data_IF_041948773451
#
_entry.id   IF_041948773451
#
_cell.length_a   1.000
_cell.length_b   1.000
_cell.length_c   1.000
_cell.angle_alpha   90.00
_cell.angle_beta   90.00
_cell.angle_gamma   90.00
#
_symmetry.space_group_name_H-M   'P 1'
#
loop_
_entity.id
_entity.type
_entity.pdbx_description
1 polymer ?
#
# COMPACT_ATOMS: atom_id res chain seq x y z
N UNK A 1 7.65 16.20 11.12
CA UNK A 1 7.14 14.36 11.14
C UNK A 1 5.72 13.92 10.59
N UNK A 2 5.26 13.11 10.39
CA UNK A 2 4.08 12.22 10.65
C UNK A 2 4.11 11.77 11.98
N UNK A 3 2.39 11.47 12.47
CA UNK A 3 2.46 11.24 13.55
C UNK A 3 3.21 9.46 13.82
N UNK A 4 2.67 8.98 12.71
CA UNK A 4 3.51 7.58 12.84
C UNK A 4 4.68 7.02 12.97
N UNK A 5 5.32 8.41 12.42
CA UNK A 5 6.90 8.44 12.58
C UNK A 5 7.57 8.51 14.11
N UNK A 6 6.16 9.92 14.59
CA UNK A 6 6.89 10.12 16.00
C UNK A 6 6.68 9.00 16.85
N UNK A 7 5.88 8.28 16.67
CA UNK A 7 5.39 7.28 17.83
C UNK A 7 6.01 6.18 17.48
N UNK A 8 6.81 5.52 16.72
CA UNK A 8 8.00 4.65 16.27
C UNK A 8 8.92 5.10 16.94
N UNK A 9 9.41 6.67 16.82
CA UNK A 9 10.59 6.74 17.85
C UNK A 9 10.11 7.03 19.23
N UNK A 10 9.17 7.03 19.71
CA UNK A 10 8.69 6.89 20.90
C UNK A 10 8.35 5.47 21.49
N UNK A 11 8.44 4.55 20.58
CA UNK A 11 8.41 2.68 21.26
C UNK A 11 9.82 2.59 21.07
N UNK A 12 10.29 2.93 20.26
CA UNK A 12 12.00 2.40 19.93
C UNK A 12 12.79 3.38 21.12
N UNK A 13 12.31 4.07 21.96
CA UNK A 13 12.56 4.86 23.11
C UNK A 13 13.97 6.07 21.93
N UNK A 14 13.68 6.08 20.98
CA UNK A 14 14.45 7.14 19.87
C UNK A 14 14.35 8.48 20.07
N UNK A 15 13.35 9.08 20.55
CA UNK A 15 12.16 9.86 20.46
C UNK A 15 12.91 11.65 20.89
N UNK A 16 12.79 12.63 20.90
CA UNK A 16 13.79 13.83 21.27
C UNK A 16 12.80 14.78 21.57
N UNK A 17 12.50 15.51 22.45
CA UNK A 17 11.90 17.13 22.22
C UNK A 17 11.40 17.63 21.18
N UNK A 18 12.58 17.63 20.17
CA UNK A 18 12.56 18.18 19.21
C UNK A 18 11.46 17.93 17.94
N UNK A 19 11.58 16.39 18.30
CA UNK A 19 10.34 15.74 17.24
C UNK A 19 9.22 15.82 17.09
N UNK A 20 8.73 16.01 18.35
CA UNK A 20 7.64 16.81 19.06
C UNK A 20 7.09 18.22 17.99
N UNK A 21 8.17 19.09 18.50
CA UNK A 21 8.12 20.39 18.22
C UNK A 21 7.82 20.66 16.62
N UNK A 22 8.72 19.50 15.88
CA UNK A 22 8.63 19.11 14.33
C UNK A 22 6.77 18.68 13.73
N UNK A 23 7.10 17.60 14.75
CA UNK A 23 5.37 17.35 13.93
C UNK A 23 4.74 18.27 14.80
N UNK A 24 4.53 19.54 15.49
CA UNK A 24 3.67 20.29 15.56
C UNK A 24 3.74 21.55 14.49
N UNK A 25 4.93 22.24 14.31
CA UNK A 25 5.05 22.57 13.39
C UNK A 25 4.46 22.37 11.52
N UNK A 26 4.53 20.97 11.47
CA UNK A 26 4.06 20.47 10.09
C UNK A 26 2.29 20.23 10.30
N UNK A 27 2.18 20.62 11.55
CA UNK A 27 0.53 20.57 11.43
C UNK A 27 -0.15 21.83 12.14
N UNK A 28 0.57 22.83 11.79
CA UNK A 28 -0.31 24.42 12.03
C UNK A 28 -1.16 24.58 11.13
N UNK A 29 -1.40 23.83 10.08
CA UNK A 29 -2.74 24.29 9.30
C UNK A 29 -3.74 24.05 9.87
N UNK A 30 -3.88 23.25 10.98
CA UNK A 30 -5.05 22.64 11.94
C UNK A 30 -5.50 23.74 12.61
N UNK A 31 -4.79 24.93 13.15
CA UNK A 31 -5.58 26.12 13.55
C UNK A 31 -5.95 25.86 15.34
N UNK A 32 -5.17 24.72 15.45
CA UNK A 32 -5.14 24.29 17.43
C UNK A 32 -4.63 24.88 17.93
N UNK A 33 -4.76 25.45 19.39
CA UNK A 33 -4.18 26.27 20.21
C UNK A 33 -3.06 25.20 20.97
N UNK A 34 -3.28 24.25 21.22
CA UNK A 34 -2.42 23.32 22.02
C UNK A 34 -1.05 23.16 20.82
N UNK A 35 -1.47 23.22 19.70
CA UNK A 35 -0.70 22.59 18.56
C UNK A 35 0.81 24.13 18.33
N UNK A 36 0.00 25.20 18.24
CA UNK A 36 0.43 26.30 18.20
C UNK A 36 1.53 26.37 19.64
N UNK A 37 0.52 26.18 20.52
CA UNK A 37 1.68 26.27 21.63
C UNK A 37 2.81 25.43 21.81
N UNK A 38 2.80 23.97 20.92
CA UNK A 38 3.90 23.23 21.31
C UNK A 38 4.78 23.79 19.93
N UNK A 39 4.62 24.37 18.53
CA UNK A 39 4.79 24.56 17.94
C UNK A 39 5.78 25.47 18.19
N UNK A 40 5.69 26.83 18.99
CA UNK A 40 6.31 28.12 19.50
C UNK A 40 7.44 27.53 20.36
N UNK A 41 7.62 26.22 20.82
CA UNK A 41 8.62 25.94 21.63
C UNK A 41 9.79 25.98 21.03
N UNK A 42 10.85 26.66 21.36
CA UNK A 42 12.10 27.07 21.20
C UNK A 42 13.46 25.80 20.73
N UNK A 43 13.75 25.28 19.92
CA UNK A 43 14.62 23.69 19.56
C UNK A 43 15.70 23.73 20.02
N UNK A 44 15.78 25.38 20.26
CA UNK A 44 17.79 25.94 20.75
C UNK A 44 17.53 26.24 22.56
N UNK A 45 16.39 26.07 22.89
CA UNK A 45 16.51 25.78 24.19
C UNK A 45 16.56 24.56 25.10
N UNK A 46 17.11 23.70 25.76
CA UNK A 46 17.17 22.83 26.58
C UNK A 46 15.73 21.88 26.77
N UNK A 47 14.75 21.54 25.91
CA UNK A 47 13.55 21.75 26.11
C UNK A 47 13.67 20.07 27.12
N UNK A 48 12.50 20.34 28.12
CA UNK A 48 12.13 19.14 29.03
C UNK A 48 11.53 17.89 27.74
N UNK A 49 11.69 17.17 28.08
CA UNK A 49 10.62 15.77 27.01
C UNK A 49 9.41 15.61 27.47
N UNK A 50 9.52 16.04 28.88
CA UNK A 50 8.19 15.02 29.87
C UNK A 50 7.53 16.51 29.69
N UNK A 51 7.90 18.00 29.64
CA UNK A 51 6.68 19.03 29.74
C UNK A 51 6.15 19.34 28.06
N UNK A 52 7.49 18.54 27.18
CA UNK A 52 6.62 18.60 25.61
C UNK A 52 5.82 17.37 25.14
N UNK A 53 5.91 16.42 26.34
CA UNK A 53 5.14 15.55 26.10
C UNK A 53 3.52 15.41 26.69
N UNK A 54 3.57 16.16 27.44
CA UNK A 54 2.16 16.38 28.23
C UNK A 54 1.98 17.33 27.28
N UNK A 55 2.73 18.63 27.00
CA UNK A 55 1.66 19.54 25.83
C UNK A 55 1.21 18.93 24.88
N UNK A 56 2.11 17.65 23.95
CA UNK A 56 1.50 17.07 22.67
C UNK A 56 0.40 16.22 22.81
N UNK A 57 0.20 15.74 24.51
CA UNK A 57 -0.95 14.76 24.97
C UNK A 57 -2.06 15.74 24.96
N UNK A 58 -1.49 17.05 25.43
CA UNK A 58 -3.12 17.90 25.47
C UNK A 58 -3.88 18.30 24.31
N UNK A 59 -2.74 18.22 23.21
CA UNK A 59 -3.15 18.15 21.23
C UNK A 59 -3.75 16.84 20.79
N UNK A 60 -3.27 16.09 21.12
CA UNK A 60 -3.86 14.77 20.93
C UNK A 60 -5.27 14.36 21.44
N UNK A 61 -5.57 14.98 22.36
CA UNK A 61 -6.72 14.70 23.24
C UNK A 61 -7.62 16.03 22.65
N UNK A 62 -7.43 16.87 22.23
CA UNK A 62 -7.98 18.09 20.97
C UNK A 62 -8.87 17.52 20.20
N UNK A 63 -7.49 17.05 19.34
CA UNK A 63 -7.81 16.20 18.01
C UNK A 63 -8.04 14.93 18.44
N UNK A 64 -8.91 14.38 19.31
CA UNK A 64 -9.66 13.40 19.51
C UNK A 64 -8.66 12.04 18.56
N UNK A 65 -7.61 12.05 18.59
CA UNK A 65 -6.83 10.99 17.53
C UNK A 65 -6.69 10.22 18.54
N UNK A 66 -6.63 8.61 18.22
CA UNK A 66 -6.52 7.24 18.91
C UNK A 66 -4.52 7.28 18.63
N UNK A 67 -4.27 6.76 19.75
CA UNK A 67 -2.85 6.31 19.78
C UNK A 67 -2.47 5.09 18.72
N UNK A 68 -1.30 5.22 17.64
CA UNK A 68 -1.30 4.46 17.13
C UNK A 68 -0.78 3.36 17.40
N UNK A 69 -1.07 1.91 17.40
CA UNK A 69 -0.32 0.94 17.44
C UNK A 69 0.98 0.69 17.18
N UNK A 70 2.00 0.17 17.83
CA UNK A 70 3.34 -0.39 17.84
C UNK A 70 3.79 -0.98 16.40
N UNK A 71 2.85 -2.01 15.97
CA UNK A 71 2.45 -2.40 14.93
C UNK A 71 2.64 -1.71 13.28
N UNK A 72 1.23 -0.86 13.32
CA UNK A 72 1.07 0.15 12.43
C UNK A 72 2.62 0.76 12.80
N UNK A 73 3.38 1.47 13.66
CA UNK A 73 4.16 2.36 13.52
C UNK A 73 5.40 1.64 12.87
N UNK A 74 5.76 0.81 13.05
CA UNK A 74 6.59 -0.25 12.50
C UNK A 74 6.63 -0.50 11.36
N UNK A 75 5.66 -0.99 11.03
CA UNK A 75 5.01 -0.95 9.44
C UNK A 75 4.94 0.14 8.61
N UNK A 76 5.21 1.37 8.81
CA UNK A 76 5.04 2.33 8.49
C UNK A 76 6.34 2.85 8.30
N UNK A 77 7.63 2.80 9.69
CA UNK A 77 8.71 3.15 9.33
C UNK A 77 9.32 1.77 8.29
N UNK A 78 9.37 0.83 7.96
CA UNK A 78 9.65 -0.12 7.01
C UNK A 78 9.37 -0.01 5.86
N UNK A 79 7.88 0.78 5.38
CA UNK A 79 7.31 1.05 4.25
C UNK A 79 8.50 2.60 3.48
N UNK A 80 8.77 3.62 4.88
CA UNK A 80 9.33 4.61 4.57
C UNK A 80 10.38 4.72 3.97
N UNK A 81 11.33 3.58 4.50
CA UNK A 81 12.57 3.41 4.64
C UNK A 81 12.62 2.25 2.66
N UNK A 82 11.64 1.85 2.91
CA UNK A 82 11.39 0.65 1.21
C UNK A 82 11.36 1.95 0.30
N UNK A 83 10.58 3.35 0.67
CA UNK A 83 10.38 4.18 -0.82
C UNK A 83 11.52 5.03 -0.68
N UNK A 84 12.24 4.85 -0.19
CA UNK A 84 13.40 6.01 -0.44
C UNK A 84 14.16 4.71 -1.44
N UNK A 85 14.15 3.54 -1.23
CA UNK A 85 14.77 3.12 -2.22
C UNK A 85 14.56 2.72 -3.69
N UNK A 86 12.96 3.46 -3.72
CA UNK A 86 12.43 3.66 -5.04
C UNK A 86 12.89 4.80 -6.59
N UNK A 87 13.95 5.20 -5.56
CA UNK A 87 14.59 6.79 -5.92
C UNK A 87 15.54 6.07 -5.91
N UNK A 88 16.67 6.71 -7.03
CA UNK A 88 18.47 6.67 -6.42
C UNK A 88 18.83 7.33 -5.02
N UNK A 89 19.45 6.56 -4.26
CA UNK A 89 19.74 7.13 -2.82
C UNK A 89 21.42 6.49 -2.57
N UNK A 90 22.27 6.85 -2.42
CA UNK A 90 23.77 6.76 -1.46
C UNK A 90 23.44 5.58 -0.67
N UNK A 91 22.24 5.61 0.19
CA UNK A 91 22.59 5.08 1.30
C UNK A 91 21.90 3.54 0.83
N UNK A 92 21.43 2.96 -0.18
CA UNK A 92 20.75 2.01 -0.22
C UNK A 92 21.18 0.92 0.96
N UNK A 93 22.11 0.28 0.75
CA UNK A 93 22.75 -0.55 1.64
C UNK A 93 22.78 -0.54 3.45
N UNK A 94 22.80 0.81 3.60
CA UNK A 94 22.27 1.52 5.25
C UNK A 94 20.76 1.25 5.48
N UNK A 95 19.47 1.33 4.44
CA UNK A 95 18.49 1.23 4.41
C UNK A 95 17.29 -0.03 4.65
N UNK A 96 18.66 -0.88 3.79
CA UNK A 96 18.51 -2.47 3.49
C UNK A 96 18.69 -3.33 5.17
N UNK A 97 19.61 -2.66 5.64
CA UNK A 97 20.49 -3.00 6.71
C UNK A 97 19.21 -2.46 7.81
N UNK A 98 18.79 -1.59 7.83
CA UNK A 98 17.78 -0.88 9.04
C UNK A 98 16.62 -1.50 8.59
N UNK A 99 16.02 -1.90 7.19
CA UNK A 99 14.85 -2.70 7.24
C UNK A 99 15.13 -3.80 7.53
N UNK A 100 16.01 -4.63 7.09
CA UNK A 100 16.30 -6.56 7.79
C UNK A 100 16.24 -6.45 9.41
N UNK A 101 17.14 -5.26 10.19
CA UNK A 101 17.52 -5.58 11.23
C UNK A 101 15.69 -5.27 12.20
N UNK A 102 15.18 -4.41 11.64
CA UNK A 102 13.75 -3.66 12.10
C UNK A 102 12.97 -4.74 12.20
N UNK A 103 12.80 -5.73 10.92
CA UNK A 103 12.03 -6.91 10.89
C UNK A 103 12.06 -8.07 11.34
N UNK A 104 13.91 -8.23 11.85
CA UNK A 104 14.00 -9.22 13.09
C UNK A 104 13.42 -8.93 14.42
N UNK A 105 13.79 -7.48 14.77
CA UNK A 105 13.70 -7.21 16.07
C UNK A 105 11.88 -7.02 16.77
N UNK A 106 11.46 -6.91 15.73
CA UNK A 106 10.26 -7.07 15.78
C UNK A 106 8.80 -7.95 15.31
N UNK A 107 9.63 -9.21 14.79
CA UNK A 107 9.07 -10.31 14.38
C UNK A 107 8.23 -10.20 13.07
N UNK A 108 8.48 -9.55 12.01
CA UNK A 108 8.12 -8.97 10.84
C UNK A 108 8.71 -9.96 9.80
N UNK A 109 8.23 -11.37 9.48
CA UNK A 109 8.81 -12.77 9.27
C UNK A 109 8.62 -12.65 7.83
N UNK A 110 7.65 -12.40 7.18
CA UNK A 110 7.13 -11.96 5.88
C UNK A 110 8.41 -10.93 5.40
N UNK A 111 8.55 -9.42 5.87
CA UNK A 111 9.38 -8.68 5.55
C UNK A 111 10.53 -9.14 5.75
N UNK A 112 10.91 -9.59 6.81
CA UNK A 112 12.32 -10.31 7.02
C UNK A 112 12.88 -11.29 5.81
N UNK A 113 11.97 -12.00 5.04
CA UNK A 113 12.04 -12.83 3.93
C UNK A 113 12.10 -12.47 2.87
N UNK A 114 11.28 -11.12 2.67
CA UNK A 114 11.79 -10.59 1.60
C UNK A 114 13.46 -9.53 1.04
N UNK A 115 13.45 -9.75 2.24
CA UNK A 115 14.82 -8.49 2.37
C UNK A 115 16.13 -9.98 2.63
N UNK A 116 16.37 -11.31 3.22
CA UNK A 116 17.02 -11.98 3.24
C UNK A 116 18.31 -12.52 2.07
N UNK A 117 17.91 -12.38 0.90
CA UNK A 117 18.82 -12.52 -0.14
C UNK A 117 19.27 -11.47 -0.34
N UNK A 118 18.81 -10.06 -0.41
CA UNK A 118 19.81 -8.88 -0.66
C UNK A 118 20.66 -9.01 0.63
N UNK A 119 20.20 -9.35 1.96
CA UNK A 119 20.95 -8.75 3.40
C UNK A 119 22.69 -10.13 3.17
N UNK A 120 22.21 -11.01 2.72
CA UNK A 120 23.27 -11.86 2.56
C UNK A 120 23.93 -11.51 1.62
N UNK A 121 23.65 -11.38 0.58
CA UNK A 121 24.80 -10.40 -0.62
C UNK A 121 25.31 -9.06 0.27
N UNK A 122 25.32 -8.30 1.07
CA UNK A 122 25.21 -7.38 1.16
C UNK A 122 26.52 -7.33 2.61
N UNK A 123 26.03 -8.97 3.57
CA UNK A 123 27.37 -9.42 4.09
C UNK A 123 28.38 -9.99 3.69
N UNK A 124 28.37 -10.95 2.61
CA UNK A 124 29.42 -11.52 1.99
C UNK A 124 30.13 -10.47 0.87
N UNK A 125 29.42 -9.25 0.55
CA UNK A 125 30.44 -8.01 0.19
C UNK A 125 31.06 -7.24 1.22
N UNK A 126 30.36 -7.12 2.26
CA UNK A 126 31.21 -6.24 3.37
C UNK A 126 32.25 -7.06 4.40
N UNK A 127 31.81 -8.32 4.41
CA UNK A 127 32.49 -9.63 5.47
C UNK A 127 33.19 -10.56 5.04
N UNK A 128 32.35 -10.78 4.14
CA UNK A 128 32.51 -12.77 3.41
C UNK A 128 33.86 -12.48 2.37
N UNK A 129 34.19 -13.23 1.90
CA UNK A 129 35.39 -13.84 1.14
C UNK A 129 34.83 -12.76 -0.14
N UNK A 130 33.58 -12.63 -0.75
CA UNK A 130 33.15 -11.90 -1.94
C UNK A 130 33.52 -13.32 -2.95
N UNK A 131 33.10 -14.80 -3.20
CA UNK A 131 33.61 -15.44 -3.93
C UNK A 131 32.31 -14.88 -5.14
N UNK A 132 31.39 -14.46 -5.03
CA UNK A 132 30.64 -14.21 -6.06
C UNK A 132 31.13 -12.73 -6.88
N UNK A 133 32.07 -12.31 -6.60
CA UNK A 133 32.49 -10.72 -7.27
C UNK A 133 31.50 -9.67 -6.83
N UNK A 134 30.98 -9.76 -6.65
CA UNK A 134 29.67 -8.54 -5.63
C UNK A 134 30.35 -7.24 -5.56
N UNK A 135 30.14 -6.01 -6.49
CA UNK A 135 30.93 -4.85 -6.73
C UNK A 135 29.62 -3.56 -5.62
N UNK A 136 30.20 -2.85 -5.22
CA UNK A 136 28.88 -1.53 -4.97
C UNK A 136 28.05 -1.41 -5.49
N UNK A 137 28.35 -1.18 -6.94
CA UNK A 137 27.22 -1.01 -8.11
C UNK A 137 26.33 -2.16 -8.27
N UNK A 138 26.91 -3.41 -8.49
CA UNK A 138 25.95 -4.71 -8.20
C UNK A 138 25.04 -4.81 -6.83
N UNK A 139 25.46 -4.36 -5.94
CA UNK A 139 24.72 -4.64 -5.01
C UNK A 139 23.55 -3.44 -5.01
N UNK A 140 24.23 -2.18 -5.54
CA UNK A 140 22.99 -1.01 -5.07
C UNK A 140 22.04 -1.80 -6.57
N UNK A 141 22.66 -2.06 -7.44
CA UNK A 141 21.50 -2.27 -8.68
C UNK A 141 20.32 -3.75 -8.51
N UNK A 142 20.66 -4.64 -7.31
CA UNK A 142 20.21 -5.47 -6.83
C UNK A 142 19.07 -5.06 -5.67
N UNK A 143 19.98 -4.22 -5.23
CA UNK A 143 18.48 -3.30 -3.81
C UNK A 143 17.48 -2.98 -4.84
N UNK A 144 18.04 -1.59 -5.53
CA UNK A 144 16.92 -0.78 -6.70
C UNK A 144 15.81 -1.93 -6.79
N UNK A 145 16.15 -3.10 -8.30
CA UNK A 145 15.68 -3.77 -8.81
C UNK A 145 14.86 -4.55 -7.89
N UNK A 146 14.96 -5.20 -6.65
CA UNK A 146 14.01 -5.90 -6.19
C UNK A 146 13.31 -4.84 -5.12
N UNK A 147 13.60 -3.99 -4.77
CA UNK A 147 12.91 -2.72 -3.62
C UNK A 147 12.05 -2.31 -4.99
N UNK A 148 11.67 -2.34 -6.18
CA UNK A 148 11.38 -2.06 -7.41
C UNK A 148 9.77 -3.48 -7.37
N UNK A 149 10.33 -4.91 -7.38
CA UNK A 149 9.44 -5.52 -7.26
C UNK A 149 8.86 -5.86 -6.09
N UNK A 150 9.00 -5.88 -4.88
CA UNK A 150 8.14 -6.10 -4.00
C UNK A 150 7.56 -4.81 -4.25
N UNK A 151 7.67 -3.67 -4.37
CA UNK A 151 6.97 -2.03 -4.35
C UNK A 151 5.33 -2.96 -5.43
N UNK A 152 5.97 -3.10 -6.57
CA UNK A 152 4.87 -3.68 -7.73
C UNK A 152 4.18 -5.03 -7.49
N UNK A 153 4.68 -5.96 -6.31
CA UNK A 153 4.07 -6.97 -5.60
C UNK A 153 3.11 -7.35 -4.80
N UNK A 154 3.48 -5.94 -4.19
CA UNK A 154 2.57 -5.96 -2.79
C UNK A 154 0.86 -6.21 -2.74
N UNK A 155 0.45 -7.24 -2.40
CA UNK A 155 -0.87 -7.77 -2.68
C UNK A 155 -1.64 -6.78 -1.40
N UNK A 156 -2.85 -6.46 -1.52
CA UNK A 156 -3.93 -5.70 -0.06
C UNK A 156 -4.14 -6.85 1.35
N UNK A 157 -3.82 -6.38 2.25
CA UNK A 157 -4.58 -6.81 3.24
C UNK A 157 -5.99 -7.38 3.31
N UNK A 158 -6.56 -6.73 2.50
CA UNK A 158 -8.18 -6.67 2.09
C UNK A 158 -8.54 -8.00 1.64
N UNK A 159 -10.00 -8.04 2.39
CA UNK A 159 -10.17 -9.70 2.19
C UNK A 159 -11.41 -9.68 1.40
N UNK A 160 -11.68 -10.53 0.46
CA UNK A 160 -12.82 -10.35 -0.50
C UNK A 160 -13.83 -11.78 -0.63
N UNK A 161 -13.93 -12.55 0.87
CA UNK A 161 -14.05 -13.78 1.19
C UNK A 161 -15.91 -13.38 0.88
N UNK A 162 -16.48 -12.27 0.94
CA UNK A 162 -17.87 -11.98 0.61
C UNK A 162 -18.36 -11.94 -0.76
N UNK A 163 -18.00 -11.96 -1.42
CA UNK A 163 -17.95 -12.27 -3.08
C UNK A 163 -17.38 -13.64 -3.58
N UNK A 164 -15.85 -14.44 -3.08
CA UNK A 164 -15.36 -15.31 -3.41
C UNK A 164 -16.74 -16.75 -3.46
N UNK A 165 -16.73 -17.52 -4.43
CA UNK A 165 -17.53 -18.49 -3.88
C UNK A 165 -19.24 -18.33 -5.12
N UNK A 166 -19.59 -16.47 -4.91
CA UNK A 166 -20.71 -16.45 -5.98
C UNK A 166 -20.44 -16.64 -7.29
N UNK A 167 -21.65 -16.88 -7.57
CA UNK A 167 -22.15 -17.31 -9.33
C UNK A 167 -21.90 -15.98 -9.96
N UNK A 168 -21.57 -15.58 -10.67
CA UNK A 168 -21.76 -13.97 -12.04
C UNK A 168 -23.45 -14.56 -12.67
N UNK A 169 -24.87 -13.77 -12.07
CA UNK A 169 -25.56 -13.96 -12.37
C UNK A 169 -26.15 -13.12 -14.27
N UNK A 170 -25.53 -11.83 -14.10
CA UNK A 170 -25.73 -10.98 -15.18
C UNK A 170 -24.26 -10.01 -15.50
N UNK A 171 -24.24 -10.02 -16.98
CA UNK A 171 -23.52 -8.76 -17.61
C UNK A 171 -24.06 -7.43 -17.91
N UNK A 172 -24.34 -6.50 -17.21
CA UNK A 172 -24.66 -5.16 -17.63
C UNK A 172 -24.15 -4.11 -18.39
N UNK A 173 -24.28 -3.93 -19.17
CA UNK A 173 -22.82 -2.81 -20.06
C UNK A 173 -23.43 -1.12 -20.33
N UNK A 174 -24.97 -1.11 -19.52
CA UNK A 174 -25.52 -0.03 -20.14
C UNK A 174 -24.71 1.46 -19.96
N UNK A 175 -24.22 1.92 -18.85
CA UNK A 175 -23.47 3.18 -18.17
C UNK A 175 -22.02 2.71 -18.07
N UNK A 176 -21.50 1.62 -17.44
CA UNK A 176 -20.59 0.98 -16.66
C UNK A 176 -20.29 -0.66 -16.76
N UNK A 177 -19.32 -1.10 -16.95
CA UNK A 177 -19.22 -2.19 -16.75
C UNK A 177 -19.68 -2.97 -15.83
N UNK A 178 -20.62 -4.03 -15.41
CA UNK A 178 -21.32 -3.77 -14.42
C UNK A 178 -21.43 -5.54 -14.55
N UNK A 179 -21.01 -6.13 -13.58
CA UNK A 179 -21.10 -7.41 -12.93
C UNK A 179 -21.90 -7.87 -12.02
N UNK A 180 -23.03 -8.38 -12.19
CA UNK A 180 -24.18 -8.98 -11.26
C UNK A 180 -24.00 -10.08 -10.98
N UNK A 181 -23.46 -9.98 -9.14
CA UNK A 181 -23.51 -11.37 -8.30
C UNK A 181 -24.88 -11.91 -7.72
N UNK A 182 -24.71 -13.17 -7.33
CA UNK A 182 -25.68 -13.78 -6.38
C UNK A 182 -26.23 -12.73 -5.42
N UNK A 183 -25.20 -11.94 -4.61
CA UNK A 183 -25.48 -10.78 -3.36
C UNK A 183 -24.55 -9.40 -3.82
N UNK A 184 -25.08 -8.41 -4.57
CA UNK A 184 -24.01 -7.29 -4.95
C UNK A 184 -23.68 -7.66 -6.42
N UNK A 185 -22.95 -6.62 -6.25
CA UNK A 185 -22.22 -6.26 -7.92
C UNK A 185 -20.55 -5.99 -7.76
N UNK A 186 -20.31 -5.97 -8.66
CA UNK A 186 -19.08 -5.45 -9.36
C UNK A 186 -19.05 -4.34 -10.58
N UNK A 187 -18.64 -3.08 -10.29
CA UNK A 187 -19.30 -2.11 -10.77
C UNK A 187 -17.74 -1.79 -11.45
N UNK A 188 -17.02 -1.35 -12.88
CA UNK A 188 -15.73 -1.03 -13.36
C UNK A 188 -16.23 0.19 -14.12
N UNK A 189 -15.28 0.86 -14.09
CA UNK A 189 -15.62 2.44 -14.14
C UNK A 189 -13.84 2.82 -14.93
N UNK A 190 -13.44 1.94 -14.98
CA UNK A 190 -12.06 2.23 -15.23
C UNK A 190 -11.44 1.31 -16.55
N UNK A 191 -10.32 0.82 -17.27
CA UNK A 191 -9.79 0.17 -17.96
C UNK A 191 -9.65 -1.04 -17.78
N UNK A 192 -9.61 -2.53 -18.14
CA UNK A 192 -10.05 -4.11 -18.14
C UNK A 192 -9.71 -4.41 -19.31
N UNK A 193 -9.00 -5.75 -18.61
CA UNK A 193 -8.85 -6.47 -19.65
C UNK A 193 -9.47 -8.53 -19.18
N UNK A 194 -9.52 -8.95 -20.28
CA UNK A 194 -10.16 -10.66 -19.42
C UNK A 194 -8.77 -11.44 -19.86
N UNK A 195 -8.22 -12.24 -19.12
CA UNK A 195 -7.56 -12.68 -19.92
C UNK A 195 -7.04 -14.40 -19.55
N UNK A 196 -6.77 -15.31 -19.95
CA UNK A 196 -6.67 -17.03 -19.40
C UNK A 196 -5.59 -17.08 -19.86
N UNK A 197 -5.04 -18.48 -19.33
CA UNK A 197 -3.26 -19.04 -19.24
C UNK A 197 -2.34 -18.40 -20.68
N UNK A 198 -3.25 -18.60 -21.93
CA UNK A 198 -2.44 -18.48 -23.22
C UNK A 198 -2.66 -16.75 -23.20
N UNK A 199 -3.13 -16.04 -22.92
CA UNK A 199 -3.03 -14.60 -22.82
C UNK A 199 -4.27 -13.84 -22.84
N UNK A 200 -4.45 -12.66 -23.55
CA UNK A 200 -5.67 -11.67 -23.68
C UNK A 200 -6.22 -11.88 -24.19
N UNK A 201 -7.60 -12.47 -24.15
CA UNK A 201 -8.70 -12.54 -24.80
C UNK A 201 -9.41 -11.47 -25.41
N UNK A 202 -9.58 -10.20 -24.31
CA UNK A 202 -10.30 -9.21 -24.54
C UNK A 202 -9.60 -8.34 -23.76
N UNK A 203 -9.63 -6.88 -23.78
CA UNK A 203 -9.75 -5.41 -23.35
C UNK A 203 -10.43 -4.58 -23.65
N UNK A 204 -10.25 -3.10 -22.68
CA UNK A 204 -10.90 -2.11 -23.06
C UNK A 204 -9.97 -0.88 -22.55
N UNK A 205 -9.13 0.12 -23.09
CA UNK A 205 -8.42 0.77 -23.28
C UNK A 205 -9.02 2.24 -22.45
N UNK A 206 -10.80 1.99 -22.81
CA UNK A 206 -11.69 3.51 -23.11
C UNK A 206 -13.45 2.96 -23.44
N UNK A 207 -13.89 2.81 -22.17
CA UNK A 207 -15.13 2.63 -21.50
C UNK A 207 -16.43 2.63 -22.91
N UNK A 208 -15.90 3.92 -24.20
CA UNK A 208 -16.63 4.09 -25.06
C UNK A 208 -17.03 2.67 -26.62
N UNK A 209 -15.65 2.15 -26.21
CA UNK A 209 -15.00 1.62 -27.80
C UNK A 209 -15.67 0.73 -28.55
N UNK A 210 -16.56 -0.14 -27.30
CA UNK A 210 -16.54 -1.78 -27.95
C UNK A 210 -18.17 -2.44 -27.49
N UNK A 211 -19.26 -1.56 -27.71
CA UNK A 211 -20.67 -2.36 -27.85
C UNK A 211 -20.77 -3.33 -28.45
N UNK A 212 -19.74 -3.94 -29.22
CA UNK A 212 -19.37 -5.28 -29.80
C UNK A 212 -19.11 -6.62 -29.66
N UNK A 213 -18.56 -6.39 -28.61
CA UNK A 213 -17.96 -7.91 -27.52
C UNK A 213 -18.34 -8.13 -26.65
N UNK A 214 -19.25 -7.14 -25.98
CA UNK A 214 -20.20 -7.57 -24.44
C UNK A 214 -20.91 -8.72 -24.75
N UNK A 215 -21.20 -9.76 -25.88
CA UNK A 215 -21.55 -11.06 -26.38
C UNK A 215 -20.59 -12.23 -25.62
N UNK A 216 -19.06 -11.78 -26.03
CA UNK A 216 -18.17 -12.29 -25.61
C UNK A 216 -17.92 -12.91 -23.90
N UNK A 217 -18.41 -11.47 -23.25
CA UNK A 217 -17.90 -10.85 -21.98
C UNK A 217 -19.21 -11.59 -21.47
N UNK A 218 -20.14 -11.78 -21.92
CA UNK A 218 -21.57 -12.77 -21.10
C UNK A 218 -21.15 -14.36 -21.18
N UNK A 219 -20.81 -14.40 -22.38
CA UNK A 219 -20.37 -16.03 -22.85
C UNK A 219 -19.47 -16.45 -21.93
N UNK A 220 -18.57 -15.65 -21.41
CA UNK A 220 -17.19 -16.24 -20.47
C UNK A 220 -17.67 -15.92 -18.82
N UNK A 221 -18.30 -15.10 -18.33
CA UNK A 221 -18.65 -15.00 -17.03
C UNK A 221 -19.92 -15.32 -16.71
N UNK A 222 -21.35 -15.17 -17.49
CA UNK A 222 -22.24 -15.70 -16.93
C UNK A 222 -22.38 -16.88 -16.44
N UNK A 223 -22.71 -17.58 -15.12
CA UNK A 223 -23.08 -18.83 -14.89
C UNK A 223 -21.86 -19.50 -14.04
N UNK A 224 -20.65 -18.23 -14.38
CA UNK A 224 -19.58 -19.16 -13.79
C UNK A 224 -19.17 -18.27 -11.80
N UNK A 225 -18.47 -19.06 -11.18
CA UNK A 225 -18.11 -18.34 -9.95
C UNK A 225 -16.64 -18.02 -10.02
N UNK A 226 -17.33 -16.86 -8.81
CA UNK A 226 -15.74 -16.10 -8.37
C UNK A 226 -14.88 -16.75 -8.08
N UNK A 227 -13.77 -17.18 -7.96
CA UNK A 227 -12.45 -18.55 -7.51
C UNK A 227 -12.16 -17.57 -6.63
N UNK A 228 -11.05 -16.45 -6.75
CA UNK A 228 -10.30 -15.46 -6.13
C UNK A 228 -10.44 -14.09 -6.47
N UNK A 229 -9.95 -13.71 -5.72
CA UNK A 229 -9.64 -11.41 -5.58
C UNK A 229 -8.92 -11.22 -4.94
N UNK A 230 -7.38 -10.86 -5.86
CA UNK A 230 -6.23 -9.93 -5.63
C UNK A 230 -6.12 -8.82 -5.89
N UNK A 231 -6.11 -7.73 -4.74
CA UNK A 231 -5.60 -6.66 -5.32
C UNK A 231 -4.26 -6.11 -4.39
N UNK A 232 -3.65 -5.57 -5.82
CA UNK A 232 -2.45 -4.62 -5.76
C UNK A 232 -2.04 -3.48 -4.62
N UNK A 233 -1.78 -2.90 -3.85
CA UNK A 233 -1.98 -1.66 -3.33
C UNK A 233 -1.17 -0.68 -4.59
N UNK A 234 -0.22 -0.75 -4.72
CA UNK A 234 1.05 -0.31 -5.20
C UNK A 234 0.62 0.35 -6.83
N UNK A 235 0.44 -0.47 -7.69
CA UNK A 235 -0.20 -0.80 -8.72
C UNK A 235 -1.79 -1.26 -8.05
N UNK A 236 -2.73 -0.21 -8.25
CA UNK A 236 -4.18 -0.26 -8.30
C UNK A 236 -4.58 -1.35 -9.71
N UNK A 237 -4.43 -2.44 -8.97
CA UNK A 237 -4.60 -3.65 -10.04
C UNK A 237 -5.42 -4.62 -9.18
N UNK A 238 -7.07 -5.14 -9.24
CA UNK A 238 -7.96 -5.61 -8.94
C UNK A 238 -7.88 -6.59 -10.33
N UNK A 239 -7.54 -8.17 -9.34
CA UNK A 239 -7.93 -9.47 -10.12
C UNK A 239 -8.39 -9.75 -9.65
N UNK A 240 -9.85 -10.11 -10.53
CA UNK A 240 -10.48 -11.14 -9.82
C UNK A 240 -10.75 -12.42 -11.05
N UNK A 241 -10.59 -13.49 -10.54
CA UNK A 241 -10.29 -15.18 -11.11
C UNK A 241 -11.84 -15.19 -11.40
N UNK A 242 -12.43 -15.71 -12.56
CA UNK A 242 -14.16 -16.34 -12.73
C UNK A 242 -13.64 -17.21 -13.78
N UNK A 243 -13.80 -18.63 -13.27
CA UNK A 243 -13.99 -20.20 -13.37
C UNK A 243 -12.30 -20.00 -14.10
N UNK A 244 -12.41 -20.28 -15.46
CA UNK A 244 -10.94 -20.32 -16.19
C UNK A 244 -10.11 -18.56 -16.65
N UNK A 245 -10.82 -17.94 -16.36
CA UNK A 245 -10.41 -16.66 -16.76
C UNK A 245 -10.25 -15.67 -15.75
N UNK A 246 -9.65 -14.23 -16.05
CA UNK A 246 -9.46 -13.38 -15.16
C UNK A 246 -9.58 -12.11 -15.92
N UNK A 247 -10.44 -11.40 -14.48
CA UNK A 247 -10.63 -10.14 -14.78
C UNK A 247 -9.46 -9.02 -14.28
N UNK A 248 -8.94 -8.95 -14.86
CA UNK A 248 -7.73 -7.59 -14.59
C UNK A 248 -8.48 -5.99 -14.92
N UNK A 249 -8.17 -5.48 -13.89
CA UNK A 249 -8.70 -3.94 -13.48
C UNK A 249 -8.15 -3.07 -13.45
N UNK A 250 -7.87 -1.71 -13.95
CA UNK A 250 -6.55 -0.98 -14.08
C UNK A 250 -6.97 0.30 -13.84
N UNK A 251 -6.27 0.97 -12.45
CA UNK A 251 -6.35 2.44 -12.73
C UNK A 251 -5.37 3.13 -14.22
N UNK A 252 -6.17 4.06 -14.74
CA UNK A 252 -5.38 4.57 -16.09
C UNK A 252 -5.32 6.17 -15.92
N UNK A 253 -6.24 6.93 -14.81
CA UNK A 253 -6.69 8.48 -14.95
C UNK A 253 -6.76 8.41 -13.41
N UNK A 254 -5.90 9.96 -13.03
CA UNK A 254 -6.31 10.42 -12.00
C UNK A 254 -7.27 10.89 -11.25
N UNK A 255 -7.91 11.38 -12.44
CA UNK A 255 -9.82 11.96 -12.49
C UNK A 255 -10.91 11.55 -12.36
N UNK A 256 -11.25 10.50 -13.14
CA UNK A 256 -12.61 9.72 -12.45
C UNK A 256 -12.49 8.23 -13.16
N UNK A 257 -11.76 7.86 -12.57
CA UNK A 257 -11.80 6.31 -12.87
C UNK A 257 -11.63 5.40 -11.39
N UNK A 258 -12.28 4.53 -11.05
CA UNK A 258 -12.96 3.67 -10.22
C UNK A 258 -13.32 2.11 -10.58
N UNK A 259 -13.41 1.39 -9.33
CA UNK A 259 -13.82 0.16 -9.24
C UNK A 259 -14.79 0.11 -7.90
N UNK A 260 -15.69 -0.56 -7.84
CA UNK A 260 -16.59 -0.89 -6.78
C UNK A 260 -17.40 -2.27 -6.70
N UNK A 261 -17.12 -2.69 -5.32
CA UNK A 261 -17.69 -3.70 -5.11
C UNK A 261 -18.67 -3.89 -4.04
N UNK A 262 -19.89 -4.43 -4.17
CA UNK A 262 -21.21 -4.55 -3.45
C UNK A 262 -20.97 -6.07 -2.95
N UNK A 263 -22.00 -5.54 -1.65
CA UNK A 263 -22.86 -6.99 -1.11
C UNK A 263 -23.76 -6.58 -0.22
N UNK A 264 -24.94 -7.40 -0.62
CA UNK A 264 -26.77 -6.72 0.05
C UNK A 264 -26.16 -6.66 1.45
N UNK A 265 -25.35 -6.82 2.13
CA UNK A 265 -25.11 -6.90 3.49
C UNK A 265 -23.97 -5.67 3.80
N UNK A 266 -24.38 -4.53 3.37
CA UNK A 266 -23.72 -3.09 3.25
C UNK A 266 -22.28 -2.99 3.43
N UNK A 267 -21.80 -4.26 2.81
CA UNK A 267 -20.30 -4.08 2.08
C UNK A 267 -20.15 -3.38 1.00
N UNK A 268 -19.06 -2.61 1.25
CA UNK A 268 -18.95 -1.58 0.17
C UNK A 268 -17.51 -0.86 0.36
N UNK A 269 -16.51 -1.96 -0.92
CA UNK A 269 -15.29 -1.51 -1.21
C UNK A 269 -15.53 -0.73 -2.21
N UNK A 270 -14.92 0.74 -2.50
CA UNK A 270 -14.47 1.14 -3.94
C UNK A 270 -13.07 1.69 -3.78
N UNK A 271 -12.35 1.82 -5.04
CA UNK A 271 -11.33 2.18 -5.52
C UNK A 271 -11.44 4.09 -5.99
N UNK A 272 -11.47 5.05 -5.03
CA UNK A 272 -11.18 6.25 -5.55
C UNK A 272 -10.36 6.58 -6.52
N UNK A 273 -10.40 7.52 -7.55
CA UNK A 273 -9.16 8.37 -8.38
C UNK A 273 -7.86 8.37 -7.68
N UNK A 274 -7.24 7.71 -8.42
CA UNK A 274 -5.70 7.72 -8.08
C UNK A 274 -5.40 6.23 -7.73
N UNK A 275 -6.36 5.36 -7.16
CA UNK A 275 -6.20 3.92 -7.15
C UNK A 275 -6.13 3.94 -5.35
N UNK A 276 -6.46 4.74 -4.43
CA UNK A 276 -6.96 4.89 -2.85
C UNK A 276 -7.79 3.97 -2.66
N UNK A 277 -8.03 2.76 -1.94
CA UNK A 277 -8.92 1.95 -1.60
C UNK A 277 -10.04 2.61 -0.36
N UNK A 278 -11.43 2.55 -0.30
CA UNK A 278 -11.80 3.02 1.31
C UNK A 278 -13.44 2.19 1.07
#
# INVERSE_FOLDING_TARGET
MELLALYYKKYTHSIKASDYVEWANQHLYMDVLEIKKLASMSIDEHLNLFEIEEMFSAAMKVLQREVPSEEECIKYHVNNLHSQLLSPTENAVSIVTEIYRTTINHGLFEEQMNWQEISDAIDDFQYGDNQQGYTADKINGMIISHARKLWHTKISDIQFDRIIGQTVTTIDPEVHFMMQLEKGAIIIECPWRIRNKDGIVIGETDIQSNQRQWKTVKELFVGQTIEDVTLFEQIPLLIVQIGDVFLDVFHASSCFDGWTITNDDDFYIFSMHGGDIA
#
